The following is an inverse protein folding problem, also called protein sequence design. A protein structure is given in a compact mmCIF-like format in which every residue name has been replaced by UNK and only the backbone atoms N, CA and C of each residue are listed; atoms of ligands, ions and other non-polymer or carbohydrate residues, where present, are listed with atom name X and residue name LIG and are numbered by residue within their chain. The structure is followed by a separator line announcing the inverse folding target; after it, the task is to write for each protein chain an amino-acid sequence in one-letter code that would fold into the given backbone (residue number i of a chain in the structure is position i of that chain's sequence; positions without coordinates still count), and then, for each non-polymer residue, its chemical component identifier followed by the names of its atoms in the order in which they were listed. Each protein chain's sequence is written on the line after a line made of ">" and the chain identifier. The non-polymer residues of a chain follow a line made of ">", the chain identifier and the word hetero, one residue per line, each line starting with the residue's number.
data_IF_181111707100
#
_entry.id   IF_181111707100
#
_cell.length_a   1.000
_cell.length_b   1.000
_cell.length_c   1.000
_cell.angle_alpha   90.00
_cell.angle_beta   90.00
_cell.angle_gamma   90.00
#
_symmetry.space_group_name_H-M   'P 1'
#
loop_
_entity.id
_entity.type
_entity.pdbx_description
1 polymer ?
#
# COMPACT_ATOMS: atom_id res chain seq x y z
N UNK A 1 30.75 -52.20 -21.51
CA UNK A 1 30.41 -51.05 -21.21
C UNK A 1 28.58 -50.10 -21.73
N UNK A 2 27.68 -51.17 -21.87
CA UNK A 2 26.41 -50.16 -22.34
C UNK A 2 25.79 -50.25 -20.57
N UNK A 3 26.49 -51.25 -19.35
CA UNK A 3 25.69 -51.69 -18.24
C UNK A 3 26.12 -50.14 -17.28
N UNK A 4 27.52 -50.13 -17.52
CA UNK A 4 28.24 -48.42 -17.05
C UNK A 4 27.66 -47.27 -17.42
N UNK A 5 27.06 -47.27 -18.60
CA UNK A 5 26.10 -46.02 -19.24
C UNK A 5 24.70 -45.71 -18.52
N UNK A 6 24.31 -46.79 -18.12
CA UNK A 6 22.89 -47.16 -17.37
C UNK A 6 22.87 -46.70 -16.02
N UNK A 7 23.97 -47.12 -15.51
CA UNK A 7 24.07 -46.93 -13.98
C UNK A 7 25.08 -45.64 -13.85
N UNK A 8 25.51 -45.03 -14.26
CA UNK A 8 25.81 -43.48 -14.58
C UNK A 8 24.31 -42.61 -14.89
N UNK A 9 23.87 -42.88 -15.59
CA UNK A 9 22.54 -41.98 -15.99
C UNK A 9 21.21 -41.96 -14.63
N UNK A 10 21.46 -43.53 -13.84
CA UNK A 10 20.44 -43.63 -12.85
C UNK A 10 21.11 -42.75 -11.52
N UNK A 11 22.42 -42.12 -11.30
CA UNK A 11 23.17 -42.09 -10.43
C UNK A 11 22.96 -40.33 -10.61
N UNK A 12 23.15 -40.15 -11.92
CA UNK A 12 22.99 -38.28 -12.54
C UNK A 12 21.45 -37.96 -12.25
N UNK A 13 20.14 -38.94 -12.81
CA UNK A 13 19.14 -38.69 -11.95
C UNK A 13 18.18 -38.72 -11.01
N UNK A 14 18.67 -39.49 -9.90
CA UNK A 14 18.94 -39.41 -8.57
C UNK A 14 19.48 -38.44 -8.19
N UNK A 15 20.63 -37.86 -8.19
CA UNK A 15 21.44 -36.56 -8.20
C UNK A 15 20.06 -35.53 -8.30
N UNK A 16 19.73 -35.08 -9.44
CA UNK A 16 18.41 -34.16 -10.28
C UNK A 16 17.09 -34.27 -9.43
N UNK A 17 16.82 -35.74 -8.91
CA UNK A 17 15.70 -35.66 -8.00
C UNK A 17 15.95 -35.21 -6.84
N UNK A 18 16.89 -35.43 -5.91
CA UNK A 18 17.24 -34.93 -4.69
C UNK A 18 17.35 -33.43 -4.36
N UNK A 19 17.99 -32.98 -5.88
CA UNK A 19 18.22 -31.51 -6.25
C UNK A 19 16.80 -30.92 -5.74
N UNK A 20 15.71 -31.47 -6.86
CA UNK A 20 14.41 -30.66 -6.92
C UNK A 20 14.04 -30.74 -5.70
N UNK A 21 13.88 -31.82 -5.25
CA UNK A 21 13.28 -32.10 -3.55
C UNK A 21 13.67 -31.12 -2.45
N UNK A 22 14.97 -31.17 -2.47
CA UNK A 22 15.83 -30.38 -1.77
C UNK A 22 14.85 -28.59 -2.22
N UNK A 23 15.27 -28.14 -3.63
CA UNK A 23 14.92 -26.69 -4.30
C UNK A 23 13.50 -26.65 -3.69
N UNK A 24 12.25 -27.21 -3.97
CA UNK A 24 11.00 -27.39 -3.57
C UNK A 24 10.77 -27.47 -2.05
N UNK A 25 11.82 -28.19 -1.24
CA UNK A 25 11.28 -27.69 -0.27
C UNK A 25 11.98 -26.63 0.93
N UNK A 26 12.92 -25.70 0.28
CA UNK A 26 13.11 -24.56 0.12
C UNK A 26 12.45 -23.46 0.12
N UNK A 27 10.92 -23.48 -0.82
CA UNK A 27 10.25 -22.70 -1.08
C UNK A 27 9.40 -22.70 0.30
N UNK A 28 9.73 -21.17 1.39
CA UNK A 28 8.95 -21.31 2.37
C UNK A 28 7.14 -20.96 1.92
N UNK A 29 6.16 -22.21 2.10
CA UNK A 29 4.77 -21.61 1.86
C UNK A 29 4.44 -20.83 2.63
N UNK A 30 4.34 -19.40 2.06
CA UNK A 30 3.91 -18.47 3.25
C UNK A 30 1.88 -18.81 2.73
N UNK A 31 1.82 -18.60 4.49
CA UNK A 31 -0.14 -19.26 4.15
C UNK A 31 -0.67 -17.74 3.59
N UNK A 32 -1.79 -18.26 3.44
CA UNK A 32 -2.62 -17.01 2.55
C UNK A 32 -2.77 -15.86 3.32
N UNK A 33 -2.99 -15.49 4.85
CA UNK A 33 -2.54 -14.72 5.44
C UNK A 33 -1.69 -14.01 5.94
N UNK A 34 -0.71 -14.83 5.74
CA UNK A 34 0.18 -13.86 5.60
C UNK A 34 1.11 -13.07 4.34
N UNK A 35 0.31 -14.07 3.17
CA UNK A 35 0.74 -12.95 2.26
C UNK A 35 -0.57 -11.92 2.24
N UNK A 36 -1.69 -12.15 2.92
CA UNK A 36 -2.60 -10.70 2.60
C UNK A 36 -2.13 -10.01 3.54
N UNK A 37 -1.58 -10.36 4.91
CA UNK A 37 -1.00 -9.30 5.54
C UNK A 37 0.41 -8.41 5.19
N UNK A 38 0.66 -9.26 4.36
CA UNK A 38 2.46 -8.44 3.66
C UNK A 38 2.81 -7.27 4.13
N UNK A 39 3.48 -6.72 4.64
CA UNK A 39 3.93 -5.40 4.99
C UNK A 39 3.13 -4.72 5.11
N UNK A 40 1.81 -4.70 5.77
CA UNK A 40 1.33 -4.13 6.44
C UNK A 40 0.99 -3.89 8.35
N UNK A 41 0.55 -2.61 8.44
CA UNK A 41 0.46 -2.85 9.97
C UNK A 41 -1.00 -2.76 9.94
N UNK A 42 -1.24 -4.21 11.12
CA UNK A 42 -3.44 -4.07 11.16
C UNK A 42 -3.48 -3.21 11.95
N UNK A 43 -4.85 -2.81 11.97
CA UNK A 43 -5.10 -1.99 13.14
C UNK A 43 -5.85 -2.84 14.35
N UNK A 44 -5.64 -2.50 15.04
CA UNK A 44 -6.21 -3.17 16.45
C UNK A 44 -8.01 -2.36 16.67
N UNK A 45 -8.04 -1.09 16.86
CA UNK A 45 -8.87 -0.22 17.73
C UNK A 45 -9.70 -0.21 16.13
N UNK A 46 -11.51 0.05 15.99
CA UNK A 46 -12.22 0.40 15.01
C UNK A 46 -11.55 1.99 14.70
N UNK A 47 -11.53 2.52 15.29
CA UNK A 47 -10.96 4.41 15.43
C UNK A 47 -9.79 4.04 14.82
N UNK A 48 -8.47 3.10 14.70
CA UNK A 48 -7.64 3.40 14.49
C UNK A 48 -6.96 3.71 13.18
N UNK A 49 -7.74 3.03 12.43
CA UNK A 49 -7.07 2.91 10.90
C UNK A 49 -6.02 4.08 10.21
N UNK A 50 -6.13 5.35 10.60
CA UNK A 50 -5.66 6.27 10.06
C UNK A 50 -3.95 6.10 10.93
N UNK A 51 -4.32 5.39 12.29
CA UNK A 51 -2.93 5.50 12.64
C UNK A 51 -2.33 4.33 12.32
N UNK A 52 -2.81 3.17 11.52
CA UNK A 52 -2.46 2.04 11.23
C UNK A 52 -1.86 2.65 9.81
N UNK A 53 -2.43 2.82 9.09
CA UNK A 53 -2.23 3.18 7.85
C UNK A 53 -0.87 4.02 7.66
N UNK A 54 -0.82 5.31 8.38
CA UNK A 54 0.74 6.40 8.96
C UNK A 54 1.92 5.28 8.97
N UNK A 55 1.82 4.63 10.33
CA UNK A 55 2.36 3.75 10.82
C UNK A 55 3.39 2.42 9.43
N UNK A 56 2.04 1.91 8.31
CA UNK A 56 2.56 0.80 7.66
C UNK A 56 3.28 2.06 6.64
N UNK A 57 2.68 3.36 6.24
CA UNK A 57 3.70 3.80 5.32
C UNK A 57 5.39 4.61 5.93
N UNK A 58 5.22 4.57 6.99
CA UNK A 58 6.34 5.12 7.73
C UNK A 58 7.52 4.09 7.64
N UNK A 59 6.59 2.54 8.13
CA UNK A 59 7.41 1.45 8.56
C UNK A 59 8.23 1.01 6.99
N UNK A 60 7.13 0.68 6.40
CA UNK A 60 7.27 0.09 4.89
C UNK A 60 7.67 0.41 3.83
N UNK A 61 7.29 2.13 3.84
CA UNK A 61 7.39 3.06 2.39
C UNK A 61 8.83 3.76 2.91
N UNK A 62 9.08 4.15 4.20
CA UNK A 62 9.94 5.11 4.86
C UNK A 62 11.52 4.28 5.77
N UNK A 63 10.89 3.47 5.78
CA UNK A 63 12.18 2.63 6.68
C UNK A 63 12.34 2.67 7.90
N UNK A 64 11.35 3.46 8.26
CA UNK A 64 11.53 3.32 9.75
C UNK A 64 11.48 2.79 11.04
N UNK A 65 12.29 2.54 11.86
CA UNK A 65 12.31 1.53 12.66
C UNK A 65 11.66 1.86 13.87
N UNK A 66 11.06 0.50 14.16
CA UNK A 66 10.59 1.09 15.78
C UNK A 66 8.96 1.76 15.94
N UNK A 67 8.11 2.03 14.20
CA UNK A 67 6.96 1.57 14.53
C UNK A 67 5.82 1.12 14.30
N UNK A 68 4.96 1.21 15.15
CA UNK A 68 3.59 0.48 15.09
C UNK A 68 2.34 1.27 15.11
N UNK A 69 1.19 1.02 15.37
CA UNK A 69 0.10 1.40 15.74
C UNK A 69 0.14 2.60 16.73
N UNK A 70 0.37 1.40 17.77
CA UNK A 70 0.10 2.54 18.92
C UNK A 70 1.43 3.75 19.03
N UNK A 71 2.40 3.94 18.77
CA UNK A 71 3.68 4.58 17.99
C UNK A 71 2.80 5.78 17.80
N UNK A 72 1.90 5.56 16.76
CA UNK A 72 1.01 6.88 16.16
C UNK A 72 -0.24 7.40 17.42
N UNK A 73 -0.31 6.19 17.29
CA UNK A 73 -2.07 6.62 18.27
C UNK A 73 -1.47 7.64 19.43
N UNK A 74 -0.55 7.21 19.93
CA UNK A 74 0.03 8.02 21.45
C UNK A 74 0.19 9.26 20.85
N UNK A 75 0.42 9.83 19.21
CA UNK A 75 0.94 10.93 19.52
C UNK A 75 -0.08 11.97 18.60
N UNK A 76 -1.72 11.33 18.81
CA UNK A 76 -2.64 11.63 18.13
C UNK A 76 -3.52 13.03 19.18
N UNK A 77 -4.02 13.81 18.88
CA UNK A 77 -4.38 14.58 19.79
C UNK A 77 -5.52 13.94 21.05
N UNK A 78 -6.24 12.87 20.38
CA UNK A 78 -7.50 12.03 20.71
C UNK A 78 -7.13 10.79 20.15
N UNK A 79 -6.58 9.57 21.07
CA UNK A 79 -6.63 8.06 20.66
C UNK A 79 -8.08 7.33 20.34
N UNK A 80 -9.19 7.67 21.05
CA UNK A 80 -10.35 7.66 20.87
C UNK A 80 -10.97 7.97 19.82
N UNK A 81 -10.65 8.90 18.76
CA UNK A 81 -11.40 9.53 17.69
C UNK A 81 -10.29 9.03 16.83
N UNK A 82 -11.01 9.11 15.50
CA UNK A 82 -10.43 8.55 14.01
C UNK A 82 -9.27 10.12 14.02
N UNK A 83 -8.64 9.81 13.46
CA UNK A 83 -7.66 10.82 12.61
C UNK A 83 -7.23 11.93 11.53
N UNK A 84 -7.72 12.67 11.88
CA UNK A 84 -7.61 13.68 10.63
C UNK A 84 -6.16 13.47 9.60
N UNK A 85 -6.54 14.34 8.09
CA UNK A 85 -4.99 14.06 7.18
C UNK A 85 -4.72 15.16 8.10
N UNK A 86 -5.00 15.92 8.56
CA UNK A 86 -4.16 17.19 9.42
C UNK A 86 -3.55 16.71 10.78
N UNK A 87 -3.73 15.87 11.48
CA UNK A 87 -2.98 15.01 11.94
C UNK A 87 -2.14 13.90 11.98
N UNK A 88 -2.32 13.65 10.74
CA UNK A 88 -1.80 12.66 10.45
C UNK A 88 -0.33 13.09 9.55
N UNK A 89 -0.28 14.36 8.82
CA UNK A 89 0.24 15.18 8.78
C UNK A 89 1.53 15.99 9.89
N UNK A 90 0.96 16.11 10.91
CA UNK A 90 1.14 16.34 11.74
C UNK A 90 2.21 15.34 12.29
N UNK A 91 2.05 14.54 12.30
CA UNK A 91 2.59 13.28 12.94
C UNK A 91 3.60 12.88 12.27
N UNK A 92 3.60 12.68 10.67
CA UNK A 92 4.86 12.16 9.92
C UNK A 92 5.61 13.15 10.02
N UNK A 93 5.67 14.63 10.20
CA UNK A 93 6.83 15.50 10.46
C UNK A 93 7.90 15.15 11.71
N UNK A 94 7.13 14.41 12.60
CA UNK A 94 8.02 14.34 14.03
C UNK A 94 8.69 12.71 13.32
N UNK A 95 8.95 11.92 12.29
CA UNK A 95 9.44 11.15 11.77
C UNK A 95 10.64 11.56 10.85
N UNK A 96 10.68 13.05 10.54
CA UNK A 96 11.39 13.67 8.90
C UNK A 96 10.68 13.05 7.90
N UNK A 97 9.47 13.07 7.69
CA UNK A 97 8.28 12.78 6.27
C UNK A 97 7.30 13.74 6.32
N UNK A 98 7.54 14.78 5.40
CA UNK A 98 6.58 15.77 4.87
C UNK A 98 5.16 14.69 4.57
N UNK A 99 4.37 15.52 4.96
CA UNK A 99 3.10 15.04 3.79
C UNK A 99 2.37 16.06 3.26
N UNK A 100 1.77 16.14 2.31
CA UNK A 100 0.90 17.26 1.63
C UNK A 100 -0.67 16.77 1.30
N UNK A 101 -1.41 17.34 1.48
CA UNK A 101 -2.83 17.16 1.45
C UNK A 101 -3.29 17.54 0.14
N UNK A 102 -4.37 16.27 -0.53
CA UNK A 102 -4.77 17.19 -1.91
C UNK A 102 -6.33 16.53 -2.13
N UNK A 103 -6.66 17.02 -2.86
CA UNK A 103 -7.93 16.82 -3.28
C UNK A 103 -7.85 16.53 -5.34
N UNK A 104 -8.17 15.13 -4.90
CA UNK A 104 -7.80 14.99 -6.49
C UNK A 104 -8.97 14.21 -7.42
N UNK A 105 -9.83 14.47 -8.95
CA UNK A 105 -10.14 13.46 -9.55
C UNK A 105 -9.86 11.77 -9.82
N UNK A 106 -10.32 11.36 -10.03
CA UNK A 106 -10.62 9.94 -10.24
C UNK A 106 -9.24 9.91 -10.79
N UNK A 107 -9.71 10.52 -12.54
CA UNK A 107 -8.40 10.37 -13.77
C UNK A 107 -7.24 10.92 -13.14
N UNK A 108 -6.80 12.16 -11.79
CA UNK A 108 -5.82 12.51 -11.23
C UNK A 108 -5.16 11.64 -10.25
N UNK A 109 -6.17 10.81 -9.55
CA UNK A 109 -5.42 9.61 -8.55
C UNK A 109 -4.88 8.53 -9.92
N UNK A 110 -5.86 8.46 -10.52
CA UNK A 110 -5.11 6.91 -11.67
C UNK A 110 -3.64 7.70 -12.67
N UNK A 111 -3.36 8.66 -12.38
CA UNK A 111 -2.04 8.75 -12.98
C UNK A 111 -0.70 9.14 -11.34
N UNK A 112 -0.99 9.17 -10.74
CA UNK A 112 -0.02 8.62 -9.57
C UNK A 112 0.37 7.41 -9.43
N UNK A 113 1.80 7.42 -9.50
CA UNK A 113 2.85 5.76 -9.21
C UNK A 113 3.40 5.54 -8.12
N UNK A 114 2.80 6.93 -6.90
CA UNK A 114 3.81 6.92 -5.38
C UNK A 114 2.30 6.22 -4.88
N UNK A 115 2.90 5.17 -3.40
CA UNK A 115 1.51 5.46 -2.36
C UNK A 115 1.20 6.41 -1.94
N UNK A 116 -0.28 6.61 -2.01
CA UNK A 116 -1.04 7.47 -0.66
C UNK A 116 -2.01 7.04 -0.23
N UNK A 117 -2.52 7.97 1.15
CA UNK A 117 -3.55 7.57 2.24
C UNK A 117 -4.50 8.30 1.31
N UNK A 118 -5.42 7.47 1.31
CA UNK A 118 -7.01 7.82 0.97
C UNK A 118 -7.89 7.42 2.06
N UNK A 119 -8.69 8.41 1.94
CA UNK A 119 -10.11 8.34 2.76
C UNK A 119 -11.02 8.16 2.08
N UNK A 120 -11.80 6.41 2.21
CA UNK A 120 -12.68 6.15 2.07
C UNK A 120 -14.23 5.94 2.90
N UNK A 121 -15.35 6.01 2.19
CA UNK A 121 -16.77 5.85 3.08
C UNK A 121 -16.68 4.13 2.46
N UNK A 122 -16.70 3.38 3.19
CA UNK A 122 -17.42 1.49 2.57
C UNK A 122 -19.00 1.43 2.57
N UNK A 123 -19.63 0.77 2.21
CA UNK A 123 -20.79 0.72 1.46
C UNK A 123 -22.06 0.60 2.89
N UNK A 124 -20.87 0.00 4.80
CA UNK A 124 -21.64 -0.11 5.58
C UNK A 124 -21.64 1.40 6.55
N UNK A 125 -20.89 2.36 6.13
CA UNK A 125 -21.48 3.77 6.72
C UNK A 125 -20.09 3.92 7.49
N UNK A 126 -18.66 3.00 7.49
CA UNK A 126 -17.91 3.17 8.21
C UNK A 126 -17.07 4.31 7.41
N UNK A 127 -16.41 5.71 8.02
CA UNK A 127 -15.63 6.28 7.08
C UNK A 127 -13.82 5.02 7.62
N UNK A 128 -13.09 5.28 6.59
CA UNK A 128 -12.14 4.31 6.94
C UNK A 128 -10.51 4.49 5.81
N UNK A 129 -9.55 4.83 6.44
CA UNK A 129 -8.33 5.19 5.67
C UNK A 129 -7.73 3.90 5.15
N UNK A 130 -7.56 3.92 3.84
CA UNK A 130 -6.76 2.78 3.46
C UNK A 130 -5.17 3.79 2.63
N UNK A 131 -4.24 2.96 2.43
CA UNK A 131 -3.23 3.05 1.27
C UNK A 131 -3.35 2.48 -0.10
N UNK A 132 -3.67 3.66 -1.26
CA UNK A 132 -3.10 3.29 -2.19
C UNK A 132 -2.04 3.12 -2.90
N UNK A 133 -1.11 1.69 -3.27
CA UNK A 133 -0.43 1.56 -3.49
C UNK A 133 0.28 1.99 -5.02
N UNK A 134 -0.63 1.78 -5.72
CA UNK A 134 -1.31 1.96 -7.08
C UNK A 134 -1.79 1.17 -8.01
N UNK A 135 -1.61 1.25 -9.33
CA UNK A 135 -2.67 0.68 -10.07
C UNK A 135 -1.81 -0.79 -10.88
N UNK A 136 -2.52 -1.59 -11.15
CA UNK A 136 -2.36 -2.61 -12.04
C UNK A 136 -3.91 -3.31 -12.62
N UNK A 137 -3.48 -3.55 -14.07
CA UNK A 137 -4.49 -4.27 -14.97
C UNK A 137 -6.19 -3.46 -14.51
N UNK A 138 -5.93 -2.12 -14.28
CA UNK A 138 -7.19 -1.53 -13.86
C UNK A 138 -7.63 -1.69 -13.00
N UNK A 139 -7.48 -2.15 -11.57
CA UNK A 139 -6.97 -2.25 -10.80
C UNK A 139 -6.18 -2.10 -9.50
N UNK A 140 -6.78 -0.78 -8.52
CA UNK A 140 -6.09 -0.03 -7.47
C UNK A 140 -5.51 -1.10 -6.68
N UNK A 141 -4.43 -1.56 -6.40
CA UNK A 141 -3.69 -2.34 -4.97
C UNK A 141 -3.47 -1.44 -3.97
N UNK A 142 -4.88 -2.23 -3.17
CA UNK A 142 -4.87 -1.57 -1.53
C UNK A 142 -4.24 -2.25 -0.15
N UNK A 143 -3.59 -1.31 0.87
CA UNK A 143 -3.37 -2.02 1.55
C UNK A 143 -4.39 -1.00 2.62
N UNK A 144 -5.16 -2.16 3.20
CA UNK A 144 -6.01 -1.79 4.57
C UNK A 144 -5.56 -1.67 5.17
N UNK A 145 -5.79 -1.43 6.82
CA UNK A 145 -5.59 -1.66 7.73
C UNK A 145 -5.99 -2.33 8.88
N UNK A 146 -7.54 -2.55 8.00
CA UNK A 146 -8.75 -3.55 8.72
C UNK A 146 -8.80 -4.91 7.80
N UNK A 147 -8.55 -4.69 6.88
CA UNK A 147 -8.66 -6.30 6.02
C UNK A 147 -7.73 -6.94 5.47
N UNK A 148 -6.57 -5.49 5.54
CA UNK A 148 -5.25 -6.53 4.51
C UNK A 148 -4.96 -5.93 3.15
N UNK A 149 -4.23 -6.39 2.44
CA UNK A 149 -4.06 -6.31 1.14
C UNK A 149 -5.02 -6.72 -0.05
N UNK A 150 -5.53 -6.36 -0.74
CA UNK A 150 -6.49 -6.65 -1.87
C UNK A 150 -6.35 -5.34 -3.08
N UNK A 151 -6.92 -6.54 -4.20
CA UNK A 151 -7.13 -5.57 -5.27
C UNK A 151 -8.46 -5.15 -5.31
N UNK A 152 -8.65 -3.86 -6.08
CA UNK A 152 -10.45 -2.98 -6.22
C UNK A 152 -10.42 -2.46 -7.63
N UNK A 153 -11.05 -3.16 -8.29
CA UNK A 153 -11.65 -2.51 -9.51
C UNK A 153 -11.60 -0.89 -9.69
N UNK A 154 -11.52 -0.24 -10.44
CA UNK A 154 -11.47 1.31 -10.42
C UNK A 154 -12.60 1.64 -10.15
N UNK A 155 -13.86 1.20 -11.28
CA UNK A 155 -14.75 1.20 -10.94
C UNK A 155 -15.81 1.30 -9.83
N UNK A 156 -15.44 0.07 -9.03
CA UNK A 156 -15.91 -0.51 -7.89
C UNK A 156 -15.52 0.89 -6.44
N UNK A 157 -13.81 1.14 -6.81
CA UNK A 157 -13.42 1.95 -5.95
C UNK A 157 -13.98 3.57 -6.14
N UNK A 158 -14.38 4.03 -7.32
CA UNK A 158 -14.98 4.89 -7.57
C UNK A 158 -16.68 5.23 -6.90
N UNK A 159 -17.05 4.01 -5.94
CA UNK A 159 -18.34 4.19 -5.52
C UNK A 159 -18.03 4.13 -3.98
N UNK A 160 -17.14 4.28 -3.32
CA UNK A 160 -16.31 3.67 -2.05
C UNK A 160 -15.49 5.22 -1.78
N UNK A 161 -15.07 5.81 -2.65
CA UNK A 161 -14.69 6.82 -2.43
C UNK A 161 -15.04 8.42 -2.13
N UNK A 162 -14.58 8.54 -1.12
CA UNK A 162 -15.75 9.88 -0.65
C UNK A 162 -14.99 10.84 -1.29
N UNK A 163 -16.22 11.41 -1.90
CA UNK A 163 -16.10 12.39 -2.94
C UNK A 163 -16.26 13.59 -2.01
N UNK A 164 -15.73 15.26 -2.43
CA UNK A 164 -16.15 16.52 -2.22
C UNK A 164 -17.02 17.23 -3.47
N UNK A 165 -17.94 17.72 -3.33
CA UNK A 165 -18.90 18.33 -4.07
C UNK A 165 -18.19 18.56 -5.25
N UNK A 166 -16.82 19.05 -5.46
CA UNK A 166 -16.42 18.64 -6.92
C UNK A 166 -15.94 17.89 -7.74
N UNK A 167 -16.16 16.54 -7.16
CA UNK A 167 -15.99 15.23 -7.63
C UNK A 167 -14.49 15.32 -7.50
N UNK A 168 -14.31 15.33 -6.47
CA UNK A 168 -12.69 15.60 -6.34
C UNK A 168 -12.47 14.55 -4.68
N UNK A 169 -11.56 13.46 -4.22
CA UNK A 169 -11.45 12.60 -3.37
C UNK A 169 -10.15 12.99 -2.67
N UNK A 170 -9.96 13.36 -0.93
CA UNK A 170 -8.91 14.00 -0.03
C UNK A 170 -7.90 13.31 -0.60
N UNK A 171 -6.75 12.75 -0.30
CA UNK A 171 -5.40 11.93 -0.78
C UNK A 171 -4.30 12.32 0.24
N UNK A 172 -3.60 12.14 1.43
CA UNK A 172 -2.34 12.49 2.27
C UNK A 172 -1.29 11.65 1.01
N UNK A 173 -0.65 12.22 0.51
CA UNK A 173 0.67 12.14 0.06
C UNK A 173 2.05 12.22 1.16
N UNK A 174 2.85 11.21 1.38
CA UNK A 174 3.81 11.57 2.29
C UNK A 174 5.36 11.92 0.83
N UNK A 175 6.08 12.60 1.97
CA UNK A 175 7.50 12.84 1.21
C UNK A 175 8.79 13.21 1.75
N UNK A 176 9.80 12.51 1.18
CA UNK A 176 11.25 12.82 1.96
C UNK A 176 11.86 14.31 1.31
N UNK A 177 11.74 14.18 0.23
CA UNK A 177 12.58 15.05 -0.44
C UNK A 177 11.89 16.02 -1.01
N UNK A 178 11.97 17.33 -1.04
CA UNK A 178 11.53 18.38 -1.71
C UNK A 178 10.80 18.48 -3.34
N UNK A 179 12.33 17.47 -4.28
CA UNK A 179 11.89 17.41 -5.50
C UNK A 179 11.65 16.49 -5.70
N UNK A 180 10.61 15.32 -4.76
CA UNK A 180 10.17 14.41 -5.09
C UNK A 180 8.79 14.89 -4.62
N UNK A 181 8.31 15.31 -3.81
CA UNK A 181 6.88 16.78 -4.03
C UNK A 181 7.10 16.97 -5.41
N UNK A 182 7.47 17.87 -5.77
CA UNK A 182 7.13 18.83 -6.99
C UNK A 182 6.97 17.35 -8.25
N UNK A 183 7.86 16.47 -8.38
CA UNK A 183 8.00 15.54 -9.29
C UNK A 183 6.02 15.01 -9.12
N UNK A 184 5.69 14.59 -8.44
CA UNK A 184 4.12 14.05 -7.72
C UNK A 184 3.40 15.28 -8.08
N UNK A 185 3.36 16.24 -7.65
CA UNK A 185 2.68 17.40 -8.55
C UNK A 185 2.77 17.14 -9.95
N UNK A 186 4.07 17.61 -10.71
CA UNK A 186 4.02 17.58 -11.97
C UNK A 186 3.33 16.65 -12.90
N UNK A 187 3.70 15.18 -12.07
CA UNK A 187 3.09 13.81 -13.10
C UNK A 187 1.79 13.86 -12.97
N UNK A 188 1.05 14.86 -12.01
CA UNK A 188 -0.52 14.64 -11.94
C UNK A 188 -0.90 15.90 -12.62
N UNK A 189 -0.50 16.77 -13.18
CA UNK A 189 -0.71 17.96 -14.24
C UNK A 189 -0.46 17.68 -15.34
N UNK A 190 0.71 17.73 -15.54
CA UNK A 190 1.35 17.04 -17.07
C UNK A 190 0.72 16.21 -17.95
N UNK A 191 0.16 14.91 -17.22
CA UNK A 191 -0.83 14.17 -17.30
C UNK A 191 -2.27 14.11 -17.84
N UNK A 192 -2.69 15.30 -17.21
CA UNK A 192 -3.76 16.18 -17.04
C UNK A 192 -3.76 16.76 -18.49
N UNK A 193 -3.06 17.66 -18.77
CA UNK A 193 -2.91 18.72 -19.79
C UNK A 193 -2.43 17.23 -21.37
N UNK A 194 -1.81 16.36 -21.49
CA UNK A 194 -2.12 15.32 -22.63
C UNK A 194 -3.36 14.73 -23.19
N UNK A 195 -4.25 14.66 -21.85
CA UNK A 195 -5.70 13.80 -22.37
C UNK A 195 -6.69 15.36 -22.19
N UNK A 196 -6.14 16.38 -22.36
CA UNK A 196 -7.25 17.62 -23.00
C UNK A 196 -6.77 18.26 -24.20
N UNK A 197 -5.72 16.99 -25.08
CA UNK A 197 -5.49 17.58 -26.63
C UNK A 197 -5.74 16.80 -27.55
N UNK A 198 -6.69 15.98 -27.04
CA UNK A 198 -7.55 14.45 -27.52
C UNK A 198 -8.90 14.59 -27.80
#
# INVERSE_FOLDING_TARGET
>A
MLQSTLTLRKIYNLIILLCISDYISAREIVSYNEFKNFNIIRQTKNNSCGAAALATMLKYKFHISEINEDTILYKLKNPNEEASFFELARISKEFNINAIGLALTLKELLNINKPVIAYVNNSLNNDHFIIINGIFNKELLISDPAIGNYSLKVSDFEKIWLLRNDKKGDILYLHRDSKDHLEFIDNIKTKHRLLLRN
#
